data_IF_817164430522
#
_entry.id   IF_817164430522
#
_cell.length_a   1.000
_cell.length_b   1.000
_cell.length_c   1.000
_cell.angle_alpha   90.00
_cell.angle_beta   90.00
_cell.angle_gamma   90.00
#
_symmetry.space_group_name_H-M   'P 1'
#
loop_
_entity.id
_entity.type
_entity.pdbx_description
1 polymer ?
#
# COMPACT_ATOMS: atom_id res chain seq x y z
N UNK A 1 13.95 16.12 -8.09
CA UNK A 1 14.28 14.71 -7.72
C UNK A 1 13.19 14.16 -8.96
N UNK A 2 13.75 13.41 -9.60
CA UNK A 2 12.49 11.86 -9.76
C UNK A 2 12.84 10.91 -9.25
N UNK A 3 11.84 9.76 -9.40
CA UNK A 3 12.11 8.49 -9.14
C UNK A 3 10.80 7.73 -9.16
N UNK A 4 11.24 6.24 -10.09
CA UNK A 4 10.05 5.28 -10.54
C UNK A 4 9.97 4.21 -9.49
N UNK A 5 8.71 3.60 -9.09
CA UNK A 5 9.14 2.75 -8.19
C UNK A 5 8.33 1.33 -8.94
N UNK A 6 8.68 0.28 -8.35
CA UNK A 6 8.10 -0.98 -9.04
C UNK A 6 7.78 -2.08 -7.39
N UNK A 7 7.09 -2.42 -7.05
CA UNK A 7 6.84 -3.53 -5.80
C UNK A 7 5.68 -4.65 -6.25
N UNK A 8 6.31 -5.74 -5.70
CA UNK A 8 5.31 -7.13 -5.67
C UNK A 8 4.90 -7.08 -4.28
N UNK A 9 3.74 -7.80 -3.62
CA UNK A 9 3.09 -8.23 -2.35
C UNK A 9 2.70 -9.20 -2.95
N UNK A 10 2.29 -10.45 -1.54
CA UNK A 10 1.84 -11.56 -1.66
C UNK A 10 1.25 -11.65 0.04
N UNK A 11 0.34 -12.05 0.15
CA UNK A 11 -1.07 -12.29 1.20
C UNK A 11 -1.22 -13.82 1.10
N UNK A 12 -1.32 -14.53 2.42
CA UNK A 12 -1.94 -15.94 2.36
C UNK A 12 -2.55 -16.13 4.12
N UNK A 13 -3.89 -16.07 4.02
CA UNK A 13 -4.35 -16.33 5.19
C UNK A 13 -4.59 -18.06 5.53
N UNK A 14 -4.20 -18.22 6.74
CA UNK A 14 -4.79 -19.70 7.18
C UNK A 14 -6.35 -20.43 7.38
N UNK A 15 -6.30 -21.18 7.26
CA UNK A 15 -7.48 -21.84 7.48
C UNK A 15 -7.60 -22.04 9.05
N UNK A 16 -8.73 -20.73 9.79
CA UNK A 16 -9.50 -21.21 11.44
C UNK A 16 -10.35 -21.29 11.64
N UNK A 17 -11.24 -22.10 12.00
CA UNK A 17 -12.48 -22.58 12.42
C UNK A 17 -12.77 -21.87 14.12
N UNK A 18 -13.13 -21.13 14.23
CA UNK A 18 -13.60 -20.21 15.05
C UNK A 18 -14.79 -20.44 15.56
N UNK A 19 -14.78 -21.31 16.57
CA UNK A 19 -16.13 -21.31 17.97
C UNK A 19 -16.38 -20.24 18.25
N UNK A 20 -17.06 -19.06 17.47
CA UNK A 20 -17.87 -18.25 18.85
C UNK A 20 -18.60 -18.65 20.07
N UNK A 21 -18.80 -17.93 20.87
CA UNK A 21 -19.36 -18.81 22.11
C UNK A 21 -21.26 -18.60 21.82
N UNK A 22 -21.52 -17.92 20.40
CA UNK A 22 -22.98 -17.70 20.12
C UNK A 22 -23.19 -19.31 19.16
N UNK A 23 -22.47 -20.25 19.46
CA UNK A 23 -22.93 -21.43 18.33
C UNK A 23 -22.30 -21.15 16.72
N UNK A 24 -22.12 -19.75 16.69
CA UNK A 24 -21.89 -19.42 15.42
C UNK A 24 -20.00 -19.76 14.78
N UNK A 25 -19.63 -20.91 14.18
CA UNK A 25 -18.78 -21.44 13.32
C UNK A 25 -18.25 -20.29 12.18
N UNK A 26 -17.39 -19.38 12.39
CA UNK A 26 -16.47 -18.81 11.41
C UNK A 26 -15.54 -19.55 10.79
N UNK A 27 -15.91 -20.06 9.85
CA UNK A 27 -14.98 -20.85 8.65
C UNK A 27 -14.52 -19.92 7.89
N UNK A 28 -13.07 -19.43 8.11
CA UNK A 28 -12.13 -18.61 7.78
C UNK A 28 -11.77 -19.55 6.35
N UNK A 29 -11.68 -19.26 4.92
CA UNK A 29 -11.73 -19.84 4.05
C UNK A 29 -10.07 -19.30 3.82
N UNK A 30 -9.32 -20.17 2.84
CA UNK A 30 -7.79 -19.43 2.83
C UNK A 30 -7.65 -18.83 1.93
N UNK A 31 -7.50 -17.55 2.02
CA UNK A 31 -7.67 -16.19 1.22
C UNK A 31 -6.16 -16.10 0.76
N UNK A 32 -6.09 -16.33 -0.63
CA UNK A 32 -4.62 -15.44 -1.35
C UNK A 32 -4.95 -14.48 -1.95
N UNK A 33 -3.97 -13.34 -1.92
CA UNK A 33 -3.47 -12.53 -2.91
C UNK A 33 -2.32 -12.06 -3.39
N UNK A 34 -2.17 -11.34 -4.83
CA UNK A 34 -1.30 -11.01 -5.20
C UNK A 34 -1.10 -9.89 -5.60
N UNK A 35 -0.14 -8.91 -5.58
CA UNK A 35 -0.43 -7.47 -6.06
C UNK A 35 0.80 -6.77 -6.50
N UNK A 36 0.67 -6.54 -7.67
CA UNK A 36 1.83 -5.37 -8.39
C UNK A 36 1.38 -4.05 -8.15
N UNK A 37 2.63 -3.60 -7.62
CA UNK A 37 2.57 -1.74 -7.52
C UNK A 37 3.49 -0.96 -8.76
N UNK A 38 3.52 0.06 -9.94
CA UNK A 38 3.89 0.58 -10.26
C UNK A 38 3.56 2.18 -10.35
N UNK A 39 4.90 3.06 -9.71
CA UNK A 39 4.30 3.97 -9.30
C UNK A 39 5.83 5.18 -9.66
N UNK A 40 5.55 6.24 -9.34
CA UNK A 40 6.53 7.91 -9.91
C UNK A 40 6.33 8.54 -8.58
N UNK A 41 7.21 9.20 -8.01
CA UNK A 41 7.39 10.10 -7.42
C UNK A 41 8.21 11.32 -8.02
N UNK A 42 7.80 12.68 -7.89
CA UNK A 42 8.29 13.68 -8.33
C UNK A 42 8.16 14.93 -7.12
N UNK A 43 9.78 15.63 -6.78
CA UNK A 43 9.55 16.23 -5.59
C UNK A 43 10.90 17.61 -5.97
N UNK A 44 10.96 18.65 -5.15
CA UNK A 44 12.01 19.55 -5.22
C UNK A 44 12.57 19.85 -3.80
N UNK A 45 13.60 19.74 -4.38
CA UNK A 45 14.59 19.84 -2.41
C UNK A 45 15.07 21.22 -2.35
N UNK A 46 14.60 22.27 -1.59
CA UNK A 46 14.36 23.78 -1.12
C UNK A 46 15.49 23.45 0.38
N UNK A 47 16.74 24.05 0.57
CA UNK A 47 17.52 24.64 1.08
C UNK A 47 17.49 25.89 1.67
N UNK A 48 17.14 26.63 2.95
CA UNK A 48 17.03 27.80 3.33
C UNK A 48 18.20 28.24 3.95
N UNK A 49 18.04 29.46 3.87
CA UNK A 49 19.47 29.65 4.59
C UNK A 49 20.14 29.65 6.10
N UNK A 50 18.93 29.15 7.32
CA UNK A 50 19.06 29.10 8.15
C UNK A 50 19.57 27.13 8.01
N UNK A 51 19.82 26.73 7.18
CA UNK A 51 20.20 25.29 6.78
C UNK A 51 19.10 24.37 7.12
N UNK A 52 17.66 24.61 7.46
CA UNK A 52 16.45 23.79 7.25
C UNK A 52 16.83 23.08 5.60
N UNK A 53 16.04 22.15 5.64
CA UNK A 53 16.06 21.60 4.16
C UNK A 53 14.61 20.77 3.94
N UNK A 54 13.99 21.03 3.58
CA UNK A 54 12.26 21.24 2.74
C UNK A 54 12.33 20.15 0.89
N UNK A 55 11.53 19.20 1.62
CA UNK A 55 11.10 18.77 0.09
C UNK A 55 9.93 18.67 0.07
N UNK A 56 9.01 19.07 -0.70
CA UNK A 56 7.81 19.09 -1.03
C UNK A 56 7.68 17.98 -2.18
N UNK A 57 6.69 16.90 -2.23
CA UNK A 57 6.92 15.73 -3.59
C UNK A 57 4.94 15.46 -4.05
N UNK A 58 5.04 15.01 -4.65
CA UNK A 58 4.22 14.30 -5.42
C UNK A 58 4.36 13.33 -5.72
N UNK A 59 3.27 11.99 -5.79
CA UNK A 59 3.28 10.23 -6.22
C UNK A 59 2.11 10.41 -6.87
N UNK A 60 2.29 9.54 -7.47
CA UNK A 60 1.31 8.66 -8.70
C UNK A 60 1.46 6.84 -8.47
N UNK A 61 0.67 6.40 -8.34
CA UNK A 61 1.09 4.63 -8.63
C UNK A 61 -0.15 3.84 -8.88
N UNK A 62 -0.04 2.87 -9.58
CA UNK A 62 -0.90 1.88 -10.16
C UNK A 62 -0.73 0.16 -10.13
N UNK A 63 -2.00 0.17 -8.60
CA UNK A 63 -1.84 -1.17 -7.83
C UNK A 63 -2.74 -2.05 -8.73
N UNK A 64 -2.43 -3.25 -9.32
CA UNK A 64 -3.38 -4.42 -10.31
C UNK A 64 -2.83 -5.87 -9.06
N UNK A 65 -4.02 -6.51 -8.87
CA UNK A 65 -3.94 -7.46 -7.84
C UNK A 65 -4.28 -8.85 -9.37
N UNK A 66 -3.53 -9.65 -9.12
CA UNK A 66 -3.07 -10.94 -10.47
C UNK A 66 -3.89 -12.25 -9.67
N UNK A 67 -3.85 -11.72 -8.30
CA UNK A 67 -4.34 -13.95 -7.96
C UNK A 67 -5.01 -13.53 -6.67
N UNK A 68 -6.71 -12.65 -6.45
CA UNK A 68 -7.76 -12.96 -5.69
C UNK A 68 -8.01 -14.21 -6.16
N UNK A 69 -7.35 -15.64 -5.39
CA UNK A 69 -7.87 -16.58 -5.97
C UNK A 69 -8.98 -16.81 -4.90
N UNK A 70 -9.93 -16.05 -4.46
CA UNK A 70 -11.45 -16.58 -3.53
C UNK A 70 -12.14 -16.86 -4.50
N UNK A 71 -12.08 -18.05 -5.05
CA UNK A 71 -13.85 -18.71 -5.81
C UNK A 71 -14.92 -18.51 -4.57
N UNK A 72 -15.41 -17.55 -4.70
CA UNK A 72 -16.85 -17.70 -4.15
C UNK A 72 -17.60 -17.57 -4.90
N UNK A 73 -18.62 -19.23 -5.43
CA UNK A 73 -19.52 -19.65 -6.00
C UNK A 73 -21.09 -19.07 -5.18
N UNK A 74 -21.60 -18.06 -5.92
CA UNK A 74 -22.87 -17.72 -5.27
C UNK A 74 -23.76 -18.15 -6.42
N UNK A 75 -24.61 -18.54 -6.26
CA UNK A 75 -26.27 -19.03 -7.01
C UNK A 75 -25.90 -18.77 -8.62
N UNK A 76 -25.75 -19.75 -9.65
CA UNK A 76 -26.00 -19.98 -10.99
C UNK A 76 -26.12 -18.87 -11.76
N UNK A 77 -25.85 -18.01 -11.74
CA UNK A 77 -25.65 -16.75 -12.91
C UNK A 77 -23.88 -16.21 -12.65
N UNK A 78 -23.15 -16.46 -13.63
CA UNK A 78 -22.22 -15.93 -14.05
C UNK A 78 -22.19 -14.18 -13.89
N UNK A 79 -22.10 -13.87 -12.91
CA UNK A 79 -21.71 -12.39 -12.50
C UNK A 79 -19.95 -12.79 -12.35
N UNK A 80 -19.00 -12.02 -13.51
CA UNK A 80 -18.05 -11.92 -13.48
C UNK A 80 -17.82 -10.99 -12.60
N UNK A 81 -17.70 -11.40 -11.23
CA UNK A 81 -16.67 -10.09 -10.49
C UNK A 81 -15.43 -10.63 -10.39
N UNK A 82 -14.64 -9.98 -11.53
CA UNK A 82 -13.15 -9.94 -11.78
C UNK A 82 -12.73 -8.93 -10.16
N UNK A 83 -12.57 -9.69 -9.37
CA UNK A 83 -11.90 -8.94 -8.47
C UNK A 83 -10.22 -8.85 -8.72
N UNK A 84 -9.84 -8.79 -10.42
CA UNK A 84 -8.41 -7.89 -10.80
C UNK A 84 -8.98 -6.95 -10.89
N UNK A 85 -9.28 -5.88 -9.66
CA UNK A 85 -9.27 -4.43 -9.62
C UNK A 85 -7.69 -4.13 -10.16
N UNK A 86 -7.92 -2.80 -11.17
CA UNK A 86 -6.24 -1.89 -11.26
C UNK A 86 -6.41 -0.96 -10.36
N UNK A 87 -6.04 -0.11 -9.55
CA UNK A 87 -6.24 0.92 -8.41
C UNK A 87 -5.36 1.82 -8.88
N UNK A 88 -5.56 2.99 -8.97
CA UNK A 88 -4.72 4.45 -9.37
C UNK A 88 -4.99 5.00 -7.73
N UNK A 89 -3.38 5.42 -7.07
CA UNK A 89 -3.24 5.95 -6.23
C UNK A 89 -2.38 7.34 -6.49
N UNK A 90 -2.85 8.40 -6.00
CA UNK A 90 -2.63 9.34 -5.97
C UNK A 90 -2.03 10.61 -4.83
N UNK A 91 -0.76 11.29 -4.11
CA UNK A 91 -0.51 11.41 -2.83
C UNK A 91 0.42 12.53 -3.11
N UNK A 92 0.44 13.60 -1.71
CA UNK A 92 1.33 14.65 -2.22
C UNK A 92 2.19 14.72 -1.19
N UNK A 93 3.15 15.25 -0.48
CA UNK A 93 3.75 15.44 0.94
C UNK A 93 5.00 16.31 1.20
N UNK A 94 5.28 16.56 2.21
CA UNK A 94 6.55 17.82 2.29
C UNK A 94 8.02 16.53 3.47
N UNK A 95 8.48 16.67 3.01
CA UNK A 95 9.57 15.93 3.86
C UNK A 95 10.23 16.95 4.70
N UNK A 96 10.85 17.54 5.61
CA UNK A 96 11.87 18.74 6.43
C UNK A 96 12.62 18.14 7.46
N UNK A 97 13.99 18.34 6.95
CA UNK A 97 15.12 18.05 7.89
C UNK A 97 15.67 19.26 8.69
N UNK A 98 15.77 18.78 9.77
CA UNK A 98 16.41 20.24 10.84
C UNK A 98 17.61 19.61 11.52
N UNK A 99 18.47 20.33 10.76
CA UNK A 99 19.79 19.49 11.63
C UNK A 99 19.84 20.72 12.95
N UNK A 100 19.84 20.39 14.18
CA UNK A 100 20.09 21.15 15.12
C UNK A 100 21.76 21.02 15.15
N UNK A 101 22.62 22.40 14.86
CA UNK A 101 23.88 22.29 15.19
C UNK A 101 24.10 22.18 16.67
N UNK A 102 23.79 21.24 17.14
CA UNK A 102 24.35 21.00 19.27
C UNK A 102 25.48 21.45 19.27
N UNK A 103 26.29 22.45 19.06
CA UNK A 103 27.64 22.47 19.88
C UNK A 103 27.32 22.45 21.46
N UNK A 104 27.21 22.06 22.17
CA UNK A 104 27.70 22.55 23.49
C UNK A 104 29.37 22.18 23.54
N UNK A 105 29.77 23.64 23.39
CA UNK A 105 30.77 24.38 24.21
C UNK A 105 30.79 23.92 26.04
N UNK A 106 31.95 23.04 26.25
CA UNK A 106 32.18 23.13 27.87
C UNK A 106 33.44 24.00 27.66
#
# INVERSE_FOLDING_TARGET
MFRHTWQLSAFSSGKSAVKLSNGMVAQSSSTRSMIGTLGVNAGYRFVLKNGVEMKPYVSASVDHEFAANNKFRVNQEMFDNNLNGTRVNTGAGLNVNITPNLSVLK
#
